data_IF_699495719854
#
_entry.id   IF_699495719854
#
_cell.length_a   1.000
_cell.length_b   1.000
_cell.length_c   1.000
_cell.angle_alpha   90.00
_cell.angle_beta   90.00
_cell.angle_gamma   90.00
#
_symmetry.space_group_name_H-M   'P 1'
#
loop_
_entity.id
_entity.type
_entity.pdbx_description
1 polymer ?
#
# COMPACT_ATOMS: atom_id res chain seq x y z
N UNK A 1 27.56 3.35 16.98
CA UNK A 1 27.70 3.79 15.44
C UNK A 1 29.20 4.20 15.33
N UNK A 2 30.02 3.66 14.31
CA UNK A 2 31.49 3.49 13.97
C UNK A 2 31.62 4.76 13.16
N UNK A 3 30.68 5.96 12.45
CA UNK A 3 30.88 7.00 11.88
C UNK A 3 29.99 7.95 12.18
N UNK A 4 29.66 9.17 12.51
CA UNK A 4 28.88 10.15 12.08
C UNK A 4 28.26 10.17 10.48
N UNK A 5 27.06 10.50 10.74
CA UNK A 5 26.51 10.37 8.69
C UNK A 5 27.05 11.51 7.79
N UNK A 6 27.24 12.86 8.63
CA UNK A 6 28.12 13.45 7.81
C UNK A 6 29.29 13.09 7.52
N UNK A 7 30.13 12.18 8.48
CA UNK A 7 31.22 12.14 8.29
C UNK A 7 30.99 10.44 7.03
N UNK A 8 30.23 10.17 6.78
CA UNK A 8 30.18 8.72 6.38
C UNK A 8 29.44 9.47 4.87
N UNK A 9 28.58 10.22 4.88
CA UNK A 9 28.48 10.80 3.28
C UNK A 9 29.56 11.76 2.34
N UNK A 10 30.43 12.40 3.71
CA UNK A 10 31.74 13.06 3.33
C UNK A 10 32.78 11.61 2.25
N UNK A 11 32.99 10.61 3.09
CA UNK A 11 33.45 9.60 2.73
C UNK A 11 32.90 9.20 1.68
N UNK A 12 32.17 9.12 1.31
CA UNK A 12 31.36 8.79 0.23
C UNK A 12 30.98 9.39 -1.25
N UNK A 13 31.30 10.67 -1.13
CA UNK A 13 30.98 11.81 -1.95
C UNK A 13 33.07 11.81 -2.66
N UNK A 14 33.45 11.27 -1.47
CA UNK A 14 35.31 11.14 -2.08
C UNK A 14 35.54 10.15 -2.86
N UNK A 15 34.53 9.13 -2.34
CA UNK A 15 34.82 7.66 -3.28
C UNK A 15 34.12 8.16 -4.50
N UNK A 16 33.38 8.43 -4.90
CA UNK A 16 32.55 9.12 -6.27
C UNK A 16 33.60 9.58 -6.91
N UNK A 17 34.15 10.85 -6.55
CA UNK A 17 35.66 11.95 -7.20
C UNK A 17 36.60 10.74 -7.42
N UNK A 18 36.97 10.23 -6.40
CA UNK A 18 37.95 9.38 -6.95
C UNK A 18 37.81 8.05 -7.59
N UNK A 19 36.62 7.76 -7.80
CA UNK A 19 36.71 6.69 -8.99
C UNK A 19 36.04 7.11 -9.87
N UNK A 20 35.83 8.48 -10.04
CA UNK A 20 35.14 9.19 -11.26
C UNK A 20 36.28 9.49 -12.28
N UNK A 21 37.55 9.83 -11.10
CA UNK A 21 39.49 10.02 -11.91
C UNK A 21 39.29 8.80 -12.35
N UNK A 22 39.40 7.60 -11.88
CA UNK A 22 40.20 6.76 -11.63
C UNK A 22 39.01 6.32 -13.68
N UNK A 23 37.88 6.06 -13.00
CA UNK A 23 37.12 5.59 -14.82
C UNK A 23 37.43 6.52 -16.28
N UNK A 24 38.04 7.66 -15.66
CA UNK A 24 38.09 8.28 -16.59
C UNK A 24 39.83 8.04 -17.53
N UNK A 25 40.41 7.74 -16.53
CA UNK A 25 41.67 7.26 -17.29
C UNK A 25 41.94 5.78 -17.82
N UNK A 26 40.86 4.88 -17.22
CA UNK A 26 41.01 3.36 -18.05
C UNK A 26 39.71 3.51 -19.41
N UNK A 27 40.63 2.55 -20.33
CA UNK A 27 40.10 2.11 -21.42
C UNK A 27 39.52 0.84 -21.00
N UNK A 28 38.28 0.39 -21.13
CA UNK A 28 37.76 -1.09 -20.86
C UNK A 28 38.19 -1.73 -22.24
N UNK A 29 38.38 -1.04 -23.22
CA UNK A 29 38.39 -1.76 -24.51
C UNK A 29 37.01 -2.35 -25.31
N UNK A 30 36.03 -2.17 -24.54
CA UNK A 30 34.93 -2.36 -24.80
C UNK A 30 33.89 -1.33 -25.51
N UNK A 31 32.92 -1.95 -26.70
CA UNK A 31 32.25 -0.85 -27.64
C UNK A 31 31.41 0.24 -26.90
N UNK A 32 30.84 0.26 -25.70
CA UNK A 32 30.36 1.02 -24.75
C UNK A 32 30.87 1.60 -24.06
N UNK A 33 31.97 1.62 -23.67
CA UNK A 33 33.10 2.22 -22.48
C UNK A 33 32.53 3.24 -21.87
N UNK A 34 31.91 4.38 -22.62
CA UNK A 34 31.33 5.80 -22.33
C UNK A 34 30.51 5.25 -21.89
N UNK A 35 29.16 4.37 -22.20
CA UNK A 35 28.11 4.41 -21.38
C UNK A 35 28.42 3.52 -20.19
N UNK A 36 29.33 2.74 -20.18
CA UNK A 36 29.13 2.05 -18.69
C UNK A 36 29.85 2.97 -17.89
N UNK A 37 31.22 3.79 -18.07
CA UNK A 37 31.68 4.46 -17.17
C UNK A 37 30.52 5.81 -16.90
N UNK A 38 29.61 6.11 -17.35
CA UNK A 38 28.24 7.07 -17.24
C UNK A 38 27.52 6.55 -16.19
N UNK A 39 27.04 4.92 -16.37
CA UNK A 39 26.48 4.24 -15.50
C UNK A 39 26.90 4.02 -14.32
N UNK A 40 28.17 3.48 -13.84
CA UNK A 40 29.08 3.49 -12.45
C UNK A 40 29.03 4.57 -12.10
N UNK A 41 29.27 5.47 -12.45
CA UNK A 41 28.73 7.10 -12.13
C UNK A 41 27.96 7.41 -11.62
N UNK A 42 26.49 7.43 -12.09
CA UNK A 42 25.49 7.24 -11.66
C UNK A 42 25.14 6.45 -10.40
N UNK A 43 25.32 5.08 -10.53
CA UNK A 43 25.40 3.92 -9.19
C UNK A 43 25.82 4.95 -8.13
N UNK A 44 27.49 5.34 -7.99
CA UNK A 44 28.25 5.95 -7.59
C UNK A 44 27.56 7.09 -6.24
N UNK A 45 27.03 7.98 -7.65
CA UNK A 45 26.32 9.47 -7.13
C UNK A 45 24.87 8.61 -6.49
N UNK A 46 24.19 8.08 -6.89
CA UNK A 46 22.78 7.50 -6.23
C UNK A 46 23.22 6.93 -4.77
N UNK A 47 24.19 6.15 -4.73
CA UNK A 47 24.94 5.53 -3.29
C UNK A 47 24.62 7.35 -2.45
N UNK A 48 25.76 7.58 -2.15
CA UNK A 48 25.78 8.81 -1.86
C UNK A 48 24.44 9.57 -1.57
N UNK A 49 23.78 9.93 -2.31
CA UNK A 49 22.35 10.76 -2.21
C UNK A 49 21.80 10.04 -1.46
N UNK A 50 21.53 8.57 -1.31
CA UNK A 50 20.48 7.46 -0.62
C UNK A 50 21.45 7.46 0.74
N UNK A 51 22.59 7.54 0.97
CA UNK A 51 23.20 7.69 2.47
C UNK A 51 22.74 8.46 3.18
N UNK A 52 22.79 10.11 2.41
CA UNK A 52 21.94 11.21 2.87
C UNK A 52 21.35 11.55 3.38
N UNK A 53 19.97 10.38 2.36
CA UNK A 53 19.00 11.15 2.54
C UNK A 53 18.12 9.75 3.54
N UNK A 54 18.99 8.55 3.47
CA UNK A 54 18.50 7.25 4.49
C UNK A 54 19.08 6.97 5.64
N UNK A 55 20.64 6.98 5.30
CA UNK A 55 21.62 6.94 6.52
C UNK A 55 20.71 7.52 8.06
N UNK A 56 19.95 7.46 8.50
CA UNK A 56 19.37 7.84 9.69
C UNK A 56 18.42 6.91 9.84
N UNK A 57 18.35 5.53 10.59
CA UNK A 57 17.51 5.11 10.74
C UNK A 57 16.25 4.78 11.70
N UNK A 58 16.44 6.39 12.49
CA UNK A 58 15.42 6.81 13.54
C UNK A 58 14.81 7.33 12.54
N UNK A 59 14.78 8.14 11.28
CA UNK A 59 13.81 8.55 10.37
C UNK A 59 12.92 7.52 9.47
N UNK A 60 13.41 6.57 9.68
CA UNK A 60 12.67 4.93 9.25
C UNK A 60 11.64 4.53 10.12
N UNK A 61 12.31 5.03 11.21
CA UNK A 61 10.95 4.56 12.53
C UNK A 61 9.89 5.02 12.97
N UNK A 62 8.66 4.38 12.59
CA UNK A 62 7.36 5.19 12.91
C UNK A 62 7.06 5.85 14.39
N UNK A 63 7.59 4.77 15.23
CA UNK A 63 7.17 5.15 16.33
C UNK A 63 7.90 6.58 17.03
N UNK A 64 8.51 6.98 16.12
CA UNK A 64 9.38 8.29 16.62
C UNK A 64 9.29 9.21 15.80
N UNK A 65 7.92 9.34 14.86
CA UNK A 65 7.10 10.25 14.40
C UNK A 65 5.80 10.65 15.42
N UNK A 66 6.09 11.93 15.09
CA UNK A 66 5.17 12.41 16.33
C UNK A 66 3.74 12.55 15.57
N UNK A 67 4.01 12.59 14.34
CA UNK A 67 2.65 12.62 13.22
C UNK A 67 1.74 11.36 13.63
N UNK A 68 2.63 10.08 13.91
CA UNK A 68 2.11 8.85 13.56
C UNK A 68 1.77 8.20 14.92
N UNK A 69 2.53 8.54 15.61
CA UNK A 69 1.98 7.95 17.37
C UNK A 69 2.63 8.67 18.45
N UNK A 70 1.41 9.57 18.96
CA UNK A 70 1.32 10.02 20.05
C UNK A 70 0.06 10.89 20.30
N UNK A 71 -0.11 11.47 21.05
CA UNK A 71 -0.95 12.45 21.53
C UNK A 71 -1.70 13.74 20.24
N UNK A 72 -0.75 13.57 19.41
CA UNK A 72 -1.55 14.29 18.11
C UNK A 72 -1.15 13.68 16.89
N UNK A 73 -0.68 12.63 17.31
CA UNK A 73 -0.32 11.51 16.27
C UNK A 73 -1.84 10.30 15.68
N UNK A 74 -1.55 10.34 14.14
CA UNK A 74 -2.14 9.05 14.08
C UNK A 74 -3.44 7.92 14.55
N UNK A 75 -2.26 8.16 15.69
CA UNK A 75 -2.02 6.36 16.50
C UNK A 75 -1.70 7.19 17.66
N UNK A 76 -2.78 7.14 19.02
CA UNK A 76 -2.23 7.18 20.40
C UNK A 76 -1.20 6.16 20.95
N UNK A 77 -0.72 6.33 21.61
CA UNK A 77 0.53 5.27 21.89
C UNK A 77 -0.27 3.83 22.68
N UNK A 78 -1.07 4.01 23.04
CA UNK A 78 -1.89 2.88 23.32
C UNK A 78 -2.79 2.23 22.51
N UNK A 79 -2.93 2.66 21.12
CA UNK A 79 -3.58 1.96 19.92
C UNK A 79 -2.48 1.53 19.47
N UNK A 80 -1.47 1.81 18.65
CA UNK A 80 -0.37 1.74 18.70
C UNK A 80 0.36 0.47 18.75
N UNK A 81 0.69 0.47 20.18
CA UNK A 81 1.37 -0.60 21.11
C UNK A 81 0.17 -1.57 21.49
N UNK A 82 -1.52 -1.93 21.10
CA UNK A 82 -2.50 -2.77 21.00
C UNK A 82 -1.87 -3.91 20.15
N UNK A 83 -1.80 -3.70 18.70
CA UNK A 83 -2.05 -4.25 17.34
C UNK A 83 -1.09 -4.15 16.67
N UNK A 84 -0.08 -5.54 16.35
CA UNK A 84 0.79 -5.42 15.55
C UNK A 84 0.55 -4.79 13.92
N UNK A 85 -1.15 -4.99 14.02
CA UNK A 85 -1.74 -4.63 12.53
C UNK A 85 -1.52 -3.14 12.03
N UNK A 86 -1.32 -2.01 13.40
CA UNK A 86 -1.16 -0.46 13.49
C UNK A 86 0.15 -0.20 12.99
N UNK A 87 1.11 -1.01 13.81
CA UNK A 87 2.85 -0.95 13.56
C UNK A 87 3.14 -1.04 12.45
N UNK A 88 2.58 -2.55 12.22
CA UNK A 88 2.83 -2.98 10.50
C UNK A 88 2.48 -1.49 8.84
N UNK A 89 1.03 -1.10 9.53
CA UNK A 89 0.86 -0.38 8.60
C UNK A 89 1.39 1.46 8.88
N UNK A 90 1.74 1.53 9.64
CA UNK A 90 2.67 2.51 10.34
C UNK A 90 4.11 2.62 9.42
N UNK A 91 4.40 1.33 9.93
CA UNK A 91 6.03 1.28 8.99
C UNK A 91 5.76 1.49 7.15
N UNK A 92 4.48 0.42 6.88
CA UNK A 92 4.73 0.50 5.25
C UNK A 92 4.32 1.64 4.96
N UNK A 93 3.55 2.63 5.48
CA UNK A 93 3.17 3.93 4.79
C UNK A 93 3.91 4.80 5.09
N UNK A 94 4.64 4.76 6.53
CA UNK A 94 5.77 5.82 6.06
C UNK A 94 6.98 5.61 5.42
N UNK A 95 7.54 4.30 4.75
CA UNK A 95 8.68 3.86 4.21
C UNK A 95 7.93 4.52 2.90
N UNK A 96 6.36 4.42 2.08
CA UNK A 96 6.04 4.69 1.08
C UNK A 96 5.78 6.03 0.75
N UNK A 97 4.88 6.53 1.61
CA UNK A 97 4.50 8.30 1.16
C UNK A 97 5.40 9.33 1.43
N UNK A 98 6.70 8.64 2.74
CA UNK A 98 7.91 9.61 2.64
C UNK A 98 8.46 10.00 1.31
N UNK A 99 8.41 8.60 0.61
CA UNK A 99 9.68 7.74 -0.37
C UNK A 99 10.45 7.64 -0.58
N UNK A 100 10.43 6.35 0.64
CA UNK A 100 11.56 5.67 0.95
C UNK A 100 11.90 4.51 0.20
N UNK A 101 10.29 4.02 -0.32
CA UNK A 101 9.80 2.67 -1.00
C UNK A 101 9.21 3.41 -1.90
N UNK A 102 9.15 2.72 -3.48
CA UNK A 102 8.47 3.03 -4.50
C UNK A 102 6.63 2.64 -3.91
N UNK A 103 6.69 1.38 -3.39
CA UNK A 103 5.62 1.08 -3.06
C UNK A 103 5.53 -0.23 -1.73
N UNK A 104 4.46 -0.59 -0.75
CA UNK A 104 4.44 -1.12 0.45
C UNK A 104 3.23 -2.33 0.16
N UNK A 105 3.49 -3.08 0.62
CA UNK A 105 2.27 -4.43 0.79
C UNK A 105 1.99 -4.50 2.34
N UNK A 106 0.61 -5.23 2.52
CA UNK A 106 0.14 -5.05 3.72
C UNK A 106 -0.60 -6.11 3.58
N UNK A 107 -0.28 -7.34 4.67
CA UNK A 107 -0.90 -8.63 4.23
C UNK A 107 -1.93 -8.39 6.00
N UNK A 108 -3.12 -8.37 5.63
CA UNK A 108 -3.97 -9.30 6.97
C UNK A 108 -4.53 -10.36 6.76
N UNK A 109 -4.86 -11.31 7.61
CA UNK A 109 -5.40 -12.36 7.94
C UNK A 109 -6.80 -12.46 8.42
N UNK A 110 -7.58 -13.14 8.53
CA UNK A 110 -8.67 -13.91 9.04
C UNK A 110 -9.96 -13.17 8.81
N UNK A 111 -9.73 -12.91 8.10
CA UNK A 111 -11.36 -12.27 7.28
C UNK A 111 -11.99 -13.38 6.71
N UNK A 112 -11.91 -14.31 7.00
CA UNK A 112 -12.77 -15.64 6.30
C UNK A 112 -14.37 -15.55 7.51
N UNK A 113 -15.50 -15.75 6.18
CA UNK A 113 -16.39 -15.65 7.27
C UNK A 113 -17.35 -17.01 6.88
N UNK A 114 -17.01 -18.20 6.70
CA UNK A 114 -17.57 -19.35 6.66
C UNK A 114 -17.60 -19.73 7.97
N UNK A 115 -18.18 -20.60 8.12
CA UNK A 115 -18.45 -20.92 10.39
C UNK A 115 -18.84 -20.04 11.16
N UNK A 116 -19.72 -19.17 10.71
CA UNK A 116 -20.22 -18.64 11.42
C UNK A 116 -19.15 -17.07 12.25
N UNK A 117 -18.06 -17.10 11.22
CA UNK A 117 -16.94 -16.01 11.85
C UNK A 117 -17.39 -14.83 11.38
N UNK A 118 -18.32 -14.28 11.04
CA UNK A 118 -18.99 -12.63 10.81
C UNK A 118 -18.82 -11.67 11.81
N UNK A 119 -18.69 -12.21 13.12
CA UNK A 119 -18.58 -11.24 14.29
C UNK A 119 -17.32 -11.12 14.33
N UNK A 120 -15.85 -11.94 14.10
CA UNK A 120 -14.37 -11.97 14.04
C UNK A 120 -14.08 -11.17 12.83
N UNK A 121 -14.71 -11.65 11.27
CA UNK A 121 -14.93 -10.84 10.38
C UNK A 121 -14.66 -9.26 10.46
N UNK A 122 -16.51 -8.77 11.33
CA UNK A 122 -16.41 -7.39 11.29
C UNK A 122 -15.53 -6.60 11.78
N UNK A 123 -15.24 -7.15 12.94
CA UNK A 123 -14.27 -6.75 13.94
C UNK A 123 -12.91 -6.19 13.34
N UNK A 124 -12.66 -7.19 12.24
CA UNK A 124 -11.18 -7.26 11.38
C UNK A 124 -11.53 -6.07 10.22
N UNK A 125 -12.74 -6.40 9.57
CA UNK A 125 -13.04 -5.28 8.47
C UNK A 125 -13.25 -3.82 9.15
N UNK A 126 -13.17 -3.26 10.80
CA UNK A 126 -13.56 -2.40 11.31
C UNK A 126 -11.59 -1.74 11.30
N UNK A 127 -11.00 -2.73 11.84
CA UNK A 127 -9.42 -2.45 11.44
C UNK A 127 -8.81 -2.47 10.98
N UNK A 128 -8.95 -3.04 9.63
CA UNK A 128 -8.42 -2.92 7.82
C UNK A 128 -8.71 -1.20 7.78
N UNK A 129 -9.80 -1.07 8.05
CA UNK A 129 -10.92 0.26 7.59
C UNK A 129 -10.02 1.27 8.57
N UNK A 130 -9.56 1.05 9.41
CA UNK A 130 -9.32 2.29 10.60
C UNK A 130 -7.36 1.67 9.82
N UNK A 131 -6.73 1.49 9.43
CA UNK A 131 -5.28 1.18 8.86
C UNK A 131 -5.30 1.68 7.22
N UNK A 132 -6.67 1.84 6.81
CA UNK A 132 -6.80 2.60 5.33
C UNK A 132 -6.97 3.65 5.63
N UNK A 133 -7.76 4.07 6.91
CA UNK A 133 -7.77 5.50 7.01
C UNK A 133 -6.76 6.20 7.72
N UNK A 134 -6.04 5.36 8.49
CA UNK A 134 -4.18 6.08 8.80
C UNK A 134 -3.31 6.54 7.57
N UNK A 135 -3.48 5.28 6.39
CA UNK A 135 -2.97 5.93 5.49
C UNK A 135 -3.21 6.96 4.77
N UNK A 136 -4.32 7.16 4.36
CA UNK A 136 -5.28 8.32 4.33
C UNK A 136 -4.89 9.71 4.89
N UNK A 137 -4.89 9.90 6.49
CA UNK A 137 -4.65 10.72 7.26
C UNK A 137 -3.04 10.79 6.89
N UNK A 138 -2.18 9.98 7.06
CA UNK A 138 -0.46 10.12 6.84
C UNK A 138 -0.42 11.12 5.79
N UNK A 139 -1.36 10.85 4.45
CA UNK A 139 -0.43 10.89 3.24
C UNK A 139 -1.52 12.54 3.10
N UNK A 140 -2.77 13.03 3.55
CA UNK A 140 -3.22 14.10 4.21
C UNK A 140 -2.35 15.46 4.96
N UNK A 141 -1.51 14.46 5.89
CA UNK A 141 -0.67 15.50 7.00
C UNK A 141 0.74 15.96 6.08
N UNK A 142 0.91 14.93 5.27
CA UNK A 142 2.22 15.29 4.47
C UNK A 142 2.14 15.91 3.08
N UNK A 143 1.12 15.81 2.62
CA UNK A 143 0.62 16.67 1.24
C UNK A 143 0.85 16.01 0.20
N UNK A 144 1.01 14.47 0.51
CA UNK A 144 1.41 13.33 -0.63
C UNK A 144 0.40 13.10 -1.40
N UNK A 145 0.43 12.47 -2.85
CA UNK A 145 -0.84 11.35 -3.10
C UNK A 145 -0.39 10.84 -3.08
N UNK A 146 -1.68 9.99 -3.06
CA UNK A 146 -1.79 8.13 -2.38
C UNK A 146 -2.53 7.07 -3.16
N UNK A 147 -2.21 6.12 -3.87
CA UNK A 147 -2.84 5.27 -4.15
C UNK A 147 -2.65 3.86 -3.24
N UNK A 148 -4.05 3.35 -2.93
CA UNK A 148 -4.21 2.33 -2.29
C UNK A 148 -4.89 1.53 -2.97
N UNK A 149 -4.76 -0.13 -3.08
CA UNK A 149 -5.17 -1.41 -3.78
C UNK A 149 -5.64 -2.32 -2.94
N UNK A 150 -6.90 -2.28 -2.97
CA UNK A 150 -7.33 -3.56 -1.56
C UNK A 150 -7.72 -4.60 -2.48
N UNK A 151 -7.58 -5.47 -2.23
CA UNK A 151 -8.02 -7.19 -3.13
C UNK A 151 -7.68 -8.38 -1.80
N UNK A 152 -8.86 -9.01 -1.84
CA UNK A 152 -9.02 -10.56 -1.38
C UNK A 152 -8.85 -11.53 -2.00
N UNK A 153 -8.62 -12.28 -1.82
CA UNK A 153 -8.73 -14.15 -2.36
C UNK A 153 -9.55 -14.65 -2.61
N UNK A 154 -10.85 -14.25 -2.11
CA UNK A 154 -12.04 -14.54 -2.16
C UNK A 154 -13.02 -13.84 -2.29
N UNK A 155 -14.63 -14.00 -2.50
CA UNK A 155 -15.53 -12.50 -1.96
C UNK A 155 -16.48 -13.21 -1.18
N UNK A 156 -16.70 -12.34 -0.11
CA UNK A 156 -18.19 -12.37 0.41
C UNK A 156 -19.49 -12.67 -0.14
N UNK A 157 -20.09 -13.76 0.04
CA UNK A 157 -21.92 -13.72 -0.28
C UNK A 157 -22.23 -14.07 1.00
N UNK A 158 -23.67 -13.58 0.84
CA UNK A 158 -24.64 -13.95 1.54
C UNK A 158 -25.35 -15.39 1.27
N UNK A 159 -25.19 -15.80 0.25
CA UNK A 159 -25.62 -17.25 -0.01
C UNK A 159 -27.36 -16.98 0.09
N UNK A 160 -28.10 -16.08 -0.34
CA UNK A 160 -29.71 -16.01 0.54
C UNK A 160 -30.01 -15.63 1.90
N UNK A 161 -28.87 -15.74 2.56
CA UNK A 161 -29.14 -15.61 4.22
C UNK A 161 -29.63 -14.27 4.50
N UNK A 162 -30.94 -13.94 5.31
CA UNK A 162 -31.02 -12.74 5.85
C UNK A 162 -31.23 -13.12 7.20
N UNK A 163 -30.74 -12.25 7.90
CA UNK A 163 -31.05 -11.68 8.77
C UNK A 163 -32.41 -11.05 9.47
N UNK A 164 -33.14 -11.76 10.26
CA UNK A 164 -34.39 -11.28 10.73
C UNK A 164 -34.27 -10.51 11.99
N UNK A 165 -33.12 -10.71 12.59
CA UNK A 165 -33.15 -9.97 14.15
C UNK A 165 -33.70 -8.85 14.36
N UNK A 166 -33.97 -8.20 15.19
CA UNK A 166 -34.21 -6.92 15.76
C UNK A 166 -33.04 -6.04 15.04
N UNK A 167 -31.79 -6.17 14.63
CA UNK A 167 -30.23 -5.48 14.58
C UNK A 167 -30.45 -5.78 12.83
N UNK A 168 -30.61 -6.86 12.53
CA UNK A 168 -30.79 -7.15 10.97
C UNK A 168 -31.61 -6.97 10.17
N UNK A 169 -33.08 -6.91 10.68
CA UNK A 169 -34.29 -5.92 10.06
C UNK A 169 -34.17 -6.33 8.48
N UNK A 170 -33.85 -7.89 8.57
CA UNK A 170 -34.05 -8.28 7.04
C UNK A 170 -33.07 -8.43 6.00
N UNK A 171 -31.87 -7.85 6.23
CA UNK A 171 -30.77 -7.35 5.67
C UNK A 171 -30.07 -8.51 4.97
N UNK A 172 -29.51 -8.84 4.15
CA UNK A 172 -28.68 -10.10 4.16
C UNK A 172 -27.27 -9.58 4.87
N UNK A 173 -26.68 -10.78 4.95
CA UNK A 173 -25.82 -10.93 5.86
C UNK A 173 -24.95 -11.77 5.45
N UNK A 174 -23.36 -11.58 5.24
CA UNK A 174 -22.46 -11.98 4.94
C UNK A 174 -21.85 -12.92 5.89
N UNK A 175 -21.74 -14.47 5.09
CA UNK A 175 -21.99 -15.53 5.87
C UNK A 175 -21.08 -16.75 5.26
N UNK A 176 -20.56 -15.98 3.93
CA UNK A 176 -19.74 -17.16 2.71
C UNK A 176 -18.71 -16.58 2.32
N UNK A 177 -17.66 -16.84 2.21
CA UNK A 177 -16.56 -16.95 1.48
C UNK A 177 -16.37 -17.55 0.31
N UNK A 178 -16.30 -16.90 -0.96
CA UNK A 178 -16.13 -17.34 -2.27
C UNK A 178 -14.86 -17.70 -3.00
N UNK A 179 -14.57 -18.80 -2.43
CA UNK A 179 -12.89 -19.04 -3.97
C UNK A 179 -12.76 -19.00 -5.10
N UNK A 180 -13.76 -18.78 -5.73
CA UNK A 180 -14.01 -18.77 -7.04
C UNK A 180 -13.90 -17.06 -7.58
N UNK A 181 -14.26 -16.35 -6.61
CA UNK A 181 -14.07 -14.98 -7.40
C UNK A 181 -13.24 -14.06 -6.48
N UNK A 182 -12.98 -12.85 -6.26
CA UNK A 182 -12.31 -11.96 -5.32
C UNK A 182 -13.01 -10.51 -5.58
N UNK A 183 -12.73 -9.38 -4.54
CA UNK A 183 -13.07 -8.54 -4.66
C UNK A 183 -12.43 -7.82 -4.41
N UNK A 184 -11.97 -6.87 -5.11
CA UNK A 184 -11.43 -5.50 -4.52
C UNK A 184 -11.77 -4.01 -5.11
N UNK A 185 -10.97 -3.39 -4.58
CA UNK A 185 -10.60 -1.74 -4.54
C UNK A 185 -10.34 -0.71 -4.79
N UNK A 186 -9.87 0.39 -5.45
CA UNK A 186 -8.90 1.35 -5.32
C UNK A 186 -9.29 2.70 -4.75
N UNK A 187 -8.36 3.10 -3.99
CA UNK A 187 -8.53 4.26 -3.37
C UNK A 187 -7.25 5.37 -3.81
N UNK A 188 -7.64 6.60 -4.30
CA UNK A 188 -6.93 7.17 -4.95
C UNK A 188 -7.03 8.81 -4.30
N UNK A 189 -6.15 9.29 -3.26
CA UNK A 189 -5.73 10.65 -2.88
C UNK A 189 -5.17 11.61 -3.96
N UNK A 190 -5.65 12.67 -3.26
CA UNK A 190 -4.91 13.27 -4.05
C UNK A 190 -5.17 14.87 -3.78
N UNK A 191 -4.00 15.92 -3.06
CA UNK A 191 -3.96 17.05 -2.01
C UNK A 191 -4.62 17.95 -3.17
N UNK A 192 -4.62 17.93 -4.42
CA UNK A 192 -4.77 19.05 -5.26
C UNK A 192 -6.76 19.46 -5.74
N UNK A 193 -6.76 17.88 -5.24
CA UNK A 193 -8.20 18.07 -5.59
C UNK A 193 -8.95 16.39 -5.93
N UNK A 194 -10.10 16.16 -6.21
CA UNK A 194 -10.71 14.55 -6.42
C UNK A 194 -10.04 14.42 -7.90
N UNK A 195 -9.76 12.77 -7.13
CA UNK A 195 -10.05 12.65 -8.89
C UNK A 195 -10.82 12.40 -9.87
N UNK A 196 -10.30 12.33 -11.07
CA UNK A 196 -11.58 12.43 -12.27
C UNK A 196 -12.05 10.89 -12.36
N UNK A 197 -13.16 10.85 -12.24
CA UNK A 197 -13.26 9.48 -12.95
C UNK A 197 -14.16 9.39 -14.23
N UNK A 198 -12.83 8.99 -15.41
CA UNK A 198 -13.36 8.58 -17.05
C UNK A 198 -14.65 8.11 -16.92
N UNK A 199 -15.89 8.74 -17.67
CA UNK A 199 -16.85 7.89 -18.31
C UNK A 199 -16.56 7.05 -18.96
N UNK A 200 -16.71 5.62 -18.35
CA UNK A 200 -17.00 4.83 -19.54
C UNK A 200 -18.13 4.56 -20.43
N UNK A 201 -18.56 5.01 -21.79
CA UNK A 201 -19.83 4.78 -22.31
C UNK A 201 -20.58 5.92 -21.65
N UNK A 202 -22.19 6.10 -21.92
CA UNK A 202 -23.12 6.07 -21.62
C UNK A 202 -23.73 6.14 -19.68
N UNK A 203 -23.26 5.56 -19.37
CA UNK A 203 -23.45 5.50 -17.97
C UNK A 203 -22.21 5.42 -16.81
N UNK A 204 -21.97 6.58 -15.69
CA UNK A 204 -21.30 6.75 -14.77
C UNK A 204 -20.75 5.82 -13.54
N UNK A 205 -21.99 4.72 -13.80
CA UNK A 205 -21.88 3.61 -13.20
C UNK A 205 -21.18 2.43 -13.63
N UNK A 206 -20.71 2.28 -15.12
CA UNK A 206 -19.66 1.14 -15.79
C UNK A 206 -18.48 1.69 -15.73
N UNK A 207 -18.35 2.59 -15.26
CA UNK A 207 -16.80 2.84 -15.57
C UNK A 207 -15.90 2.90 -14.11
N UNK A 208 -16.58 2.45 -13.39
CA UNK A 208 -16.16 2.38 -11.52
C UNK A 208 -16.16 0.96 -11.06
N UNK A 209 -16.96 0.35 -12.08
CA UNK A 209 -17.61 -1.38 -11.21
C UNK A 209 -17.19 -2.00 -12.17
N UNK A 210 -16.35 -2.92 -11.69
CA UNK A 210 -16.52 -4.76 -12.55
C UNK A 210 -17.46 -5.19 -11.68
N UNK A 211 -18.19 -6.13 -12.63
CA UNK A 211 -18.51 -7.25 -11.77
C UNK A 211 -19.95 -7.27 -10.15
N UNK A 212 -20.43 -7.68 -10.41
CA UNK A 212 -21.76 -7.48 -9.03
C UNK A 212 -22.44 -8.26 -8.27
N UNK A 213 -23.04 -8.09 -7.54
CA UNK A 213 -23.77 -9.10 -6.68
C UNK A 213 -25.39 -8.88 -7.23
N UNK A 214 -25.76 -10.43 -7.35
CA UNK A 214 -27.08 -10.66 -8.10
C UNK A 214 -28.40 -10.57 -6.54
N UNK A 215 -29.40 -10.19 -6.88
CA UNK A 215 -30.30 -9.44 -5.80
C UNK A 215 -30.28 -10.52 -4.50
N UNK A 216 -29.89 -11.36 -4.38
CA UNK A 216 -30.19 -12.59 -2.80
C UNK A 216 -28.48 -12.59 -2.37
N UNK A 217 -27.78 -11.51 -3.01
CA UNK A 217 -26.39 -11.13 -2.03
C UNK A 217 -25.07 -12.14 -2.64
N UNK A 218 -25.47 -13.03 -3.40
CA UNK A 218 -24.55 -14.24 -3.77
C UNK A 218 -23.98 -13.36 -5.06
N UNK A 219 -22.40 -13.66 -5.15
CA UNK A 219 -21.66 -13.08 -6.33
C UNK A 219 -22.36 -13.69 -7.35
N UNK A 220 -22.54 -12.24 -8.71
CA UNK A 220 -22.48 -13.13 -9.91
C UNK A 220 -21.09 -13.35 -10.52
N UNK A 221 -21.14 -15.02 -11.09
CA UNK A 221 -19.40 -15.08 -11.04
C UNK A 221 -19.26 -15.12 -12.70
N UNK A 222 -20.62 -14.91 -13.68
CA UNK A 222 -19.88 -14.26 -14.87
C UNK A 222 -20.17 -12.62 -15.12
N UNK A 223 -20.29 -12.00 -14.07
CA UNK A 223 -20.59 -10.12 -14.05
C UNK A 223 -19.23 -9.80 -14.50
N UNK A 224 -18.04 -10.09 -14.38
CA UNK A 224 -16.49 -9.71 -14.25
C UNK A 224 -15.69 -10.73 -15.60
N UNK A 225 -15.07 -10.14 -16.34
CA UNK A 225 -14.00 -10.87 -16.98
C UNK A 225 -12.90 -11.82 -15.72
N UNK A 226 -12.77 -11.41 -14.76
CA UNK A 226 -11.85 -11.91 -14.02
C UNK A 226 -12.54 -12.91 -13.15
N UNK A 227 -12.44 -13.74 -13.21
CA UNK A 227 -13.23 -15.81 -12.54
C UNK A 227 -12.43 -15.27 -11.14
N UNK A 228 -10.91 -14.84 -10.90
CA UNK A 228 -10.10 -15.44 -9.35
C UNK A 228 -9.25 -14.26 -9.43
N UNK A 229 -8.80 -14.04 -8.47
CA UNK A 229 -7.89 -13.34 -7.73
C UNK A 229 -6.95 -12.82 -8.67
N UNK A 230 -6.15 -14.12 -9.32
CA UNK A 230 -5.40 -13.36 -9.88
C UNK A 230 -5.71 -12.77 -10.80
N UNK A 231 -6.79 -13.22 -11.59
CA UNK A 231 -7.10 -12.77 -13.03
C UNK A 231 -7.99 -11.14 -12.80
N UNK A 232 -8.32 -10.80 -11.90
CA UNK A 232 -8.87 -9.49 -11.15
C UNK A 232 -7.81 -8.90 -11.34
N UNK A 233 -6.55 -9.41 -10.21
CA UNK A 233 -5.07 -8.02 -10.11
C UNK A 233 -4.50 -8.16 -11.42
N UNK A 234 -4.55 -8.79 -12.56
CA UNK A 234 -3.85 -8.75 -13.77
C UNK A 234 -4.79 -7.93 -14.90
N UNK A 235 -6.24 -7.97 -14.56
CA UNK A 235 -7.13 -6.80 -15.64
C UNK A 235 -7.34 -5.15 -14.65
N UNK A 236 -6.84 -5.59 -13.34
CA UNK A 236 -7.23 -3.99 -12.80
C UNK A 236 -6.20 -3.68 -12.59
N UNK A 237 -5.04 -3.81 -12.64
CA UNK A 237 -3.64 -2.53 -13.10
C UNK A 237 -3.42 -2.68 -14.47
#
# INVERSE_FOLDING_TARGET
ELMAQNDAVAVLESMVRLSGDKLNRVNTNVSRDAAIKTMVECGYTKTAYLADRFGQPSNLNPELDARIKGAAGIFSDTEFDSDGEFEKTAAVMKMVIEGYAGAGTITMGGYDYHGQGRATGEVRNFRAGQCIGACLEFAHRTGKPLMIYVFSDGSLSSDNQVDNSANGRGKFMWVSDNQSTASSFFLVYNPRGRAVITPSGSSFRTGNQIGYYTADGSVANNSSPAANAVNLLVNTV
#
